data_IF_151829464035
#
_entry.id   IF_151829464035
#
_cell.length_a   1.000
_cell.length_b   1.000
_cell.length_c   1.000
_cell.angle_alpha   90.00
_cell.angle_beta   90.00
_cell.angle_gamma   90.00
#
_symmetry.space_group_name_H-M   'P 1'
#
loop_
_entity.id
_entity.type
_entity.pdbx_description
1 polymer ?
#
# COMPACT_ATOMS: atom_id res chain seq x y z
N UNK A 1 1.93 13.73 28.60
CA UNK A 1 1.27 12.94 27.48
C UNK A 1 1.95 13.61 26.27
N UNK A 2 2.49 12.54 25.24
CA UNK A 2 2.73 12.83 24.44
C UNK A 2 2.36 12.61 22.66
N UNK A 3 2.24 13.30 21.91
CA UNK A 3 1.67 13.25 21.09
C UNK A 3 2.57 13.44 19.54
N UNK A 4 1.94 12.93 18.04
CA UNK A 4 2.44 12.88 17.02
C UNK A 4 1.20 12.99 15.95
N UNK A 5 1.42 13.65 14.90
CA UNK A 5 0.54 13.38 13.63
C UNK A 5 1.87 12.76 12.52
N UNK A 6 1.25 12.01 12.08
CA UNK A 6 2.02 11.09 10.60
C UNK A 6 1.19 11.05 9.44
N UNK A 7 1.41 11.15 7.87
CA UNK A 7 1.04 10.93 7.44
C UNK A 7 1.33 9.68 6.32
N UNK A 8 0.35 9.09 5.99
CA UNK A 8 1.39 7.78 5.30
C UNK A 8 0.62 7.27 4.41
N UNK A 9 1.40 7.60 3.04
CA UNK A 9 1.04 7.67 1.62
C UNK A 9 0.37 6.46 1.07
N UNK A 10 -0.16 6.27 0.63
CA UNK A 10 -0.77 5.13 -0.91
C UNK A 10 0.44 4.86 -1.57
N UNK A 11 0.14 3.49 -2.31
CA UNK A 11 1.13 3.03 -3.47
C UNK A 11 0.36 2.75 -4.51
N UNK A 12 1.19 2.91 -5.29
CA UNK A 12 0.57 1.65 -6.93
C UNK A 12 2.02 0.65 -7.36
N UNK A 13 1.69 -0.55 -7.96
CA UNK A 13 2.48 -0.90 -8.43
C UNK A 13 2.69 -0.83 -9.92
N UNK A 14 4.10 -0.42 -10.37
CA UNK A 14 4.27 0.33 -11.87
C UNK A 14 4.64 -1.43 -12.36
N UNK A 15 4.92 -2.46 -11.85
CA UNK A 15 4.82 -3.89 -12.27
C UNK A 15 4.81 -4.92 -11.21
N UNK A 16 3.79 -5.70 -11.79
CA UNK A 16 3.52 -6.75 -10.65
C UNK A 16 3.33 -8.41 -11.33
N UNK A 17 4.29 -9.13 -11.22
CA UNK A 17 4.50 -9.99 -11.73
C UNK A 17 4.38 -11.27 -10.92
N UNK A 18 3.61 -12.12 -10.76
CA UNK A 18 3.46 -13.48 -10.02
C UNK A 18 4.15 -14.71 -10.67
N UNK A 19 5.19 -14.96 -9.63
CA UNK A 19 6.32 -15.89 -10.28
C UNK A 19 5.28 -17.04 -9.79
N UNK A 20 6.31 -17.83 -9.01
CA UNK A 20 5.97 -19.47 -8.65
C UNK A 20 5.22 -19.75 -7.28
N UNK A 21 4.29 -20.61 -7.22
CA UNK A 21 3.92 -21.15 -5.40
C UNK A 21 4.66 -21.07 -5.21
N UNK A 22 4.64 -20.85 -3.33
CA UNK A 22 5.79 -21.44 -2.03
C UNK A 22 5.24 -22.55 -1.60
N UNK A 23 5.85 -23.47 -0.87
CA UNK A 23 5.35 -24.48 0.06
C UNK A 23 4.67 -23.62 1.07
N UNK A 24 5.18 -22.96 1.51
CA UNK A 24 3.97 -21.94 2.96
C UNK A 24 2.70 -21.52 2.09
N UNK A 25 2.39 -21.88 0.74
CA UNK A 25 0.93 -21.46 0.53
C UNK A 25 1.05 -20.19 -0.65
N UNK A 26 1.89 -19.17 0.32
CA UNK A 26 1.76 -17.77 -1.19
C UNK A 26 2.56 -18.32 -2.11
N UNK A 27 2.66 -17.00 -3.35
CA UNK A 27 3.35 -16.61 -4.13
C UNK A 27 4.98 -15.78 -4.01
N UNK A 28 5.68 -16.34 -4.83
CA UNK A 28 6.70 -15.50 -5.25
C UNK A 28 6.25 -14.96 -5.93
N UNK A 29 6.39 -13.11 -5.90
CA UNK A 29 6.54 -11.77 -6.88
C UNK A 29 7.42 -11.42 -7.46
N UNK A 30 7.94 -10.51 -7.96
CA UNK A 30 8.57 -9.52 -8.00
C UNK A 30 7.63 -7.80 -8.67
N UNK A 31 8.26 -7.04 -7.88
CA UNK A 31 7.24 -5.76 -8.14
C UNK A 31 7.65 -4.55 -7.87
N UNK A 32 7.30 -3.54 -8.93
CA UNK A 32 8.21 -2.18 -8.74
C UNK A 32 6.82 -1.23 -8.07
N UNK A 33 6.75 -1.27 -6.39
CA UNK A 33 6.39 -0.06 -5.93
C UNK A 33 6.50 1.15 -5.93
N UNK A 34 5.69 2.28 -6.12
CA UNK A 34 5.51 3.52 -6.30
C UNK A 34 4.78 4.11 -5.39
N UNK A 35 5.20 4.70 -4.65
CA UNK A 35 4.40 5.67 -3.13
C UNK A 35 4.10 6.75 -3.77
N UNK A 36 2.43 7.22 -3.38
CA UNK A 36 1.72 8.40 -3.88
C UNK A 36 1.44 9.70 -2.82
N UNK A 37 1.02 10.64 -3.67
CA UNK A 37 1.00 11.69 -2.90
C UNK A 37 -0.75 11.30 -2.21
N UNK A 38 -1.43 10.82 -2.18
CA UNK A 38 -2.67 10.55 -1.63
C UNK A 38 -2.60 9.77 0.10
N UNK A 39 -2.74 10.41 0.86
CA UNK A 39 -2.53 10.07 2.27
C UNK A 39 -3.59 9.82 3.09
N UNK A 40 -3.19 8.74 4.05
CA UNK A 40 -4.26 9.19 5.13
C UNK A 40 -3.50 9.76 6.38
N UNK A 41 -4.04 9.98 7.38
CA UNK A 41 -3.11 10.41 8.55
C UNK A 41 -3.85 9.62 9.67
N UNK A 42 -3.18 9.55 10.61
CA UNK A 42 -2.65 8.90 12.02
C UNK A 42 -2.36 10.39 12.72
N UNK A 43 -3.01 10.35 14.19
CA UNK A 43 -2.58 11.02 15.34
C UNK A 43 -2.67 10.08 16.16
N UNK A 44 -1.24 9.91 16.97
CA UNK A 44 -1.10 9.05 17.74
C UNK A 44 -0.66 9.76 19.37
N UNK A 45 -1.61 9.40 20.29
CA UNK A 45 -1.24 10.04 21.68
C UNK A 45 -1.07 8.54 22.49
N UNK A 46 0.13 8.89 23.45
CA UNK A 46 0.39 8.49 24.41
C UNK A 46 0.66 8.94 26.18
N UNK A 47 0.31 7.80 26.71
CA UNK A 47 0.34 8.69 28.11
C UNK A 47 0.25 7.35 29.21
N UNK A 48 1.15 7.93 30.33
CA UNK A 48 1.06 6.55 31.45
C UNK A 48 -0.13 6.37 31.93
N UNK A 49 0.23 4.65 31.92
CA UNK A 49 -1.09 3.60 32.26
C UNK A 49 -0.26 2.60 33.13
N UNK A 50 -0.86 2.06 34.00
CA UNK A 50 -0.18 0.44 34.98
C UNK A 50 -0.51 -0.67 33.72
N UNK A 51 -1.41 -0.01 32.88
CA UNK A 51 -1.87 -1.54 31.91
C UNK A 51 -2.23 -0.80 30.66
N UNK A 52 -1.66 -1.91 29.61
CA UNK A 52 -1.94 -1.65 28.15
C UNK A 52 -3.26 -1.34 27.91
N UNK A 53 -3.47 0.16 27.44
CA UNK A 53 -4.94 0.09 26.86
C UNK A 53 -4.72 0.69 25.11
N UNK A 54 -5.64 0.36 24.15
CA UNK A 54 -4.73 0.76 23.07
C UNK A 54 -6.46 1.36 22.65
N UNK A 55 -6.74 2.29 21.98
CA UNK A 55 -8.35 2.82 21.82
C UNK A 55 -8.04 3.47 20.38
N UNK A 56 -8.61 3.26 19.01
CA UNK A 56 -8.83 3.66 17.75
C UNK A 56 -9.94 4.22 17.67
N UNK A 57 -9.81 5.70 16.54
CA UNK A 57 -11.19 6.06 16.04
C UNK A 57 -10.96 6.23 15.06
N UNK A 58 -11.79 7.57 14.43
CA UNK A 58 -11.29 8.10 12.86
C UNK A 58 -12.63 8.11 12.16
N UNK A 59 -12.64 8.34 10.96
CA UNK A 59 -13.74 9.24 10.22
C UNK A 59 -13.98 8.24 9.36
N UNK A 60 -14.00 6.58 9.11
CA UNK A 60 -14.49 5.68 8.36
C UNK A 60 -15.57 5.29 8.88
N UNK A 61 -16.53 4.56 8.12
CA UNK A 61 -16.87 3.49 8.24
C UNK A 61 -16.76 2.31 7.94
N UNK A 62 -15.87 2.14 6.72
CA UNK A 62 -15.45 0.97 6.26
C UNK A 62 -14.45 0.37 6.93
N UNK A 63 -13.82 1.00 8.06
CA UNK A 63 -13.08 0.44 8.46
C UNK A 63 -13.37 -0.21 10.12
N UNK A 64 -12.85 -1.58 10.82
CA UNK A 64 -12.82 -1.84 12.27
C UNK A 64 -12.05 -0.38 12.95
N UNK A 65 -12.37 -0.21 14.20
CA UNK A 65 -11.96 0.38 15.37
C UNK A 65 -11.51 -0.96 16.64
N UNK A 66 -11.59 -1.82 16.04
CA UNK A 66 -11.37 -3.11 17.33
C UNK A 66 -10.04 -3.26 16.97
N UNK A 67 -9.76 -4.53 17.80
CA UNK A 67 -8.32 -5.25 17.76
C UNK A 67 -8.29 -6.47 16.40
N UNK A 68 -8.92 -6.17 15.31
CA UNK A 68 -9.15 -7.02 13.78
C UNK A 68 -8.20 -5.87 12.67
N UNK A 69 -8.28 -4.30 13.36
CA UNK A 69 -7.91 -3.77 12.43
C UNK A 69 -6.16 -3.48 12.67
N UNK A 70 -5.69 -3.64 11.58
CA UNK A 70 -4.17 -3.82 11.20
C UNK A 70 -3.24 -2.33 12.16
N UNK A 71 -3.43 -1.06 12.24
CA UNK A 71 -4.03 -0.55 13.27
C UNK A 71 -3.03 -0.89 14.58
N UNK A 72 -4.11 -1.65 15.49
CA UNK A 72 -4.00 -2.28 16.76
C UNK A 72 -3.19 -3.53 16.35
N UNK A 73 -3.27 -4.14 15.94
CA UNK A 73 -2.21 -5.28 15.50
C UNK A 73 -0.77 -4.71 15.36
N UNK A 74 -0.46 -3.65 15.18
CA UNK A 74 0.92 -2.85 15.17
C UNK A 74 0.84 -2.54 16.25
N UNK A 75 0.34 -1.61 17.10
CA UNK A 75 0.71 -1.37 18.24
C UNK A 75 0.63 -2.46 19.02
N UNK A 76 -0.07 -3.34 19.23
CA UNK A 76 0.21 -4.45 20.26
C UNK A 76 1.83 -4.81 20.03
N UNK A 77 1.88 -5.51 18.43
CA UNK A 77 3.39 -5.47 18.12
C UNK A 77 4.64 -4.85 18.93
N UNK A 78 4.29 -3.75 18.61
CA UNK A 78 5.27 -2.52 18.51
C UNK A 78 5.58 -2.99 20.20
N UNK A 79 4.62 -2.70 21.21
CA UNK A 79 4.28 -2.54 22.51
C UNK A 79 5.10 -3.93 23.29
N UNK A 80 4.87 -5.31 22.40
CA UNK A 80 5.42 -6.46 22.92
C UNK A 80 6.85 -6.62 22.73
N UNK A 81 7.60 -5.95 21.19
CA UNK A 81 8.86 -6.10 20.65
C UNK A 81 9.48 -5.31 21.71
N UNK A 82 9.27 -3.48 21.98
CA UNK A 82 9.70 -2.54 23.02
C UNK A 82 9.80 -3.50 24.52
N UNK A 83 8.98 -4.19 24.71
CA UNK A 83 8.61 -4.70 26.27
C UNK A 83 7.71 -3.41 27.27
N UNK A 84 7.27 -2.78 26.09
CA UNK A 84 6.28 -1.96 27.39
C UNK A 84 5.11 -2.38 27.83
N UNK A 85 5.20 -2.62 29.14
CA UNK A 85 4.02 -3.41 30.26
C UNK A 85 2.51 -2.36 30.05
N UNK A 86 3.23 -0.39 30.20
CA UNK A 86 1.91 0.03 30.75
C UNK A 86 2.41 1.41 29.63
N UNK A 87 0.93 1.38 29.15
CA UNK A 87 0.68 2.65 28.05
C UNK A 87 -0.88 3.03 27.71
N UNK A 88 -1.29 3.76 27.86
CA UNK A 88 -2.51 4.42 26.68
C UNK A 88 -2.36 5.33 25.79
N UNK A 89 -2.45 4.49 24.77
CA UNK A 89 -2.44 4.85 23.51
C UNK A 89 -3.79 5.21 22.85
N UNK A 90 -3.81 6.28 22.12
CA UNK A 90 -5.42 6.93 21.82
C UNK A 90 -4.68 6.91 19.90
N UNK A 91 -5.28 6.28 18.95
CA UNK A 91 -4.89 6.66 17.71
C UNK A 91 -6.28 7.07 17.21
N UNK A 92 -6.24 7.76 16.11
CA UNK A 92 -7.54 8.58 15.30
C UNK A 92 -6.43 7.84 14.51
N UNK A 93 -7.73 7.78 12.86
CA UNK A 93 -7.15 7.43 11.71
C UNK A 93 -8.30 8.46 10.71
N UNK A 94 -7.37 9.30 9.95
CA UNK A 94 -8.60 10.00 9.22
C UNK A 94 -7.81 9.49 7.50
N UNK A 95 -9.46 8.33 7.27
CA UNK A 95 -9.06 8.23 6.06
C UNK A 95 -9.34 8.80 5.08
N UNK A 96 -8.45 8.77 3.59
CA UNK A 96 -8.69 9.09 2.88
C UNK A 96 -8.34 8.91 1.24
N UNK A 97 -7.43 7.51 2.07
CA UNK A 97 -7.20 6.16 0.99
C UNK A 97 -8.12 5.71 0.64
N UNK A 98 -9.01 5.02 -0.70
CA UNK A 98 -9.69 4.08 -0.45
C UNK A 98 -9.58 2.29 0.25
N UNK A 99 -10.62 2.15 0.97
CA UNK A 99 -10.55 0.44 1.13
C UNK A 99 -10.68 -0.25 0.09
N UNK A 100 -10.02 -1.35 0.42
CA UNK A 100 -10.53 -2.52 -0.44
C UNK A 100 -9.56 -2.26 -2.16
N UNK A 101 -8.82 -1.29 -2.35
CA UNK A 101 -8.39 -0.63 -3.18
C UNK A 101 -7.49 -0.74 -4.40
N UNK A 102 -6.83 -1.90 -3.32
CA UNK A 102 -5.05 -2.41 -4.35
C UNK A 102 -3.85 -1.11 -4.17
N UNK A 103 -4.32 0.21 -2.82
CA UNK A 103 -3.33 1.44 -2.74
C UNK A 103 -2.62 0.75 -1.26
N UNK A 104 -2.91 -0.29 -0.56
CA UNK A 104 -2.12 -0.47 0.66
C UNK A 104 -2.39 0.31 1.96
N UNK A 105 -3.89 1.05 1.73
CA UNK A 105 -4.51 1.93 2.87
C UNK A 105 -3.88 1.13 3.98
N UNK A 106 -4.93 -0.16 4.59
CA UNK A 106 -4.84 -0.27 5.79
C UNK A 106 -3.32 -0.50 6.62
N UNK A 107 -2.14 -1.20 5.07
CA UNK A 107 -0.40 -1.98 5.59
C UNK A 107 0.17 -0.49 5.81
N UNK A 108 -0.30 1.13 4.87
CA UNK A 108 0.24 2.38 5.19
C UNK A 108 0.12 2.90 6.29
N UNK A 109 -1.42 2.43 6.91
CA UNK A 109 -1.75 2.83 8.52
C UNK A 109 -0.88 2.20 9.10
N UNK A 110 -0.59 0.68 9.31
CA UNK A 110 -0.24 0.10 10.53
C UNK A 110 1.61 0.47 10.15
N UNK A 111 2.37 0.49 9.37
CA UNK A 111 3.51 1.33 8.97
C UNK A 111 4.04 2.67 9.90
N UNK A 112 2.82 3.31 9.80
CA UNK A 112 2.58 4.63 10.08
C UNK A 112 2.44 4.43 12.00
N UNK A 113 1.74 3.49 12.43
CA UNK A 113 2.03 3.30 13.55
C UNK A 113 3.29 2.59 14.32
N UNK A 114 3.95 1.92 13.77
CA UNK A 114 4.95 1.65 14.32
C UNK A 114 6.04 2.92 14.13
N UNK A 115 5.76 3.68 13.34
CA UNK A 115 6.90 5.23 12.75
C UNK A 115 6.33 5.85 14.13
N UNK A 116 4.97 5.91 14.18
CA UNK A 116 4.56 6.95 15.38
C UNK A 116 4.99 6.53 16.69
N UNK A 117 4.77 5.20 16.97
CA UNK A 117 4.67 4.78 18.41
C UNK A 117 6.73 4.71 18.71
N UNK A 118 7.45 4.25 17.49
CA UNK A 118 8.82 4.31 17.61
C UNK A 118 9.54 5.87 18.23
N UNK A 119 8.12 6.78 17.34
CA UNK A 119 9.13 8.53 17.62
C UNK A 119 8.49 8.43 18.98
N UNK A 120 7.34 8.49 19.75
CA UNK A 120 6.98 8.28 21.18
C UNK A 120 7.61 7.90 21.82
N UNK A 121 8.42 6.45 21.82
CA UNK A 121 9.10 6.38 23.16
C UNK A 121 10.78 6.44 22.50
N UNK A 122 10.83 7.10 22.00
CA UNK A 122 12.15 8.30 22.05
C UNK A 122 13.25 6.75 20.93
N UNK A 123 12.62 6.20 20.12
CA UNK A 123 12.99 5.91 18.95
C UNK A 123 13.76 4.14 20.06
N UNK A 124 13.13 3.76 19.89
CA UNK A 124 13.46 2.31 21.40
C UNK A 124 13.58 1.10 20.67
N UNK A 125 13.02 1.03 19.18
CA UNK A 125 13.74 0.20 17.97
C UNK A 125 14.27 1.09 17.07
N UNK A 126 15.74 0.30 16.54
CA UNK A 126 16.46 0.49 15.47
C UNK A 126 15.55 -0.18 14.09
N UNK A 127 15.97 0.05 12.75
CA UNK A 127 15.41 0.24 11.60
C UNK A 127 14.88 -0.84 11.43
N UNK A 128 16.06 -1.68 11.77
CA UNK A 128 15.70 -3.43 11.19
C UNK A 128 14.60 -3.51 12.43
N UNK A 129 14.69 -3.91 13.35
CA UNK A 129 13.11 -4.46 14.00
C UNK A 129 12.37 -3.64 13.56
N UNK A 130 12.12 -2.64 13.29
CA UNK A 130 11.13 -2.22 12.91
C UNK A 130 10.62 -2.45 11.18
N UNK A 131 11.85 -3.02 10.76
CA UNK A 131 11.58 -3.91 9.22
C UNK A 131 10.79 -5.38 9.26
N UNK A 132 11.36 -5.74 10.58
CA UNK A 132 10.89 -7.10 10.92
C UNK A 132 9.69 -7.02 11.54
N UNK A 133 9.12 -5.83 11.86
CA UNK A 133 7.67 -5.91 12.97
C UNK A 133 6.81 -6.00 11.21
N UNK A 134 7.12 -4.65 10.58
CA UNK A 134 6.66 -4.83 8.90
C UNK A 134 6.71 -5.89 8.53
N UNK A 135 7.26 -6.88 8.16
CA UNK A 135 7.21 -7.99 7.46
C UNK A 135 6.10 -9.08 8.25
N UNK A 136 6.47 -9.54 9.27
CA UNK A 136 5.94 -10.10 10.73
C UNK A 136 3.95 -9.56 10.46
N UNK A 137 3.71 -8.48 9.98
CA UNK A 137 1.92 -8.04 10.31
C UNK A 137 1.58 -8.18 8.56
N UNK A 138 2.81 -7.77 7.44
CA UNK A 138 2.38 -7.76 5.92
C UNK A 138 3.24 -7.99 5.20
N UNK A 139 2.87 -7.68 4.22
CA UNK A 139 4.09 -7.92 2.90
C UNK A 139 4.28 -6.55 2.51
N UNK A 140 3.21 -5.72 2.26
CA UNK A 140 3.03 -4.46 1.66
C UNK A 140 4.00 -3.15 2.87
N UNK A 141 4.24 -3.63 4.29
CA UNK A 141 4.47 -2.97 5.22
C UNK A 141 5.90 -1.86 5.04
N UNK A 142 7.11 -3.13 4.83
CA UNK A 142 8.28 -2.65 4.92
C UNK A 142 8.49 -1.36 3.43
N UNK A 143 7.76 -1.72 2.80
CA UNK A 143 7.52 -0.56 1.45
C UNK A 143 6.77 0.63 2.19
N UNK A 144 5.49 0.40 2.47
CA UNK A 144 4.40 1.35 3.27
C UNK A 144 5.32 2.64 4.37
N UNK A 145 6.55 1.57 5.00
CA UNK A 145 7.14 2.66 5.67
C UNK A 145 8.04 3.09 5.42
N UNK A 146 9.15 3.16 4.14
CA UNK A 146 10.21 3.71 3.72
C UNK A 146 9.74 4.10 2.28
N UNK A 147 8.51 3.65 1.62
CA UNK A 147 8.09 4.58 0.63
C UNK A 147 9.03 4.46 -0.63
N UNK A 148 9.08 6.01 -1.71
CA UNK A 148 9.63 6.15 -2.83
C UNK A 148 9.21 5.16 -3.95
N UNK A 149 10.33 4.79 -4.73
CA UNK A 149 10.60 3.48 -5.42
C UNK A 149 11.62 2.47 -5.32
N UNK A 150 10.68 1.36 -5.26
CA UNK A 150 11.37 -0.13 -5.03
C UNK A 150 11.03 -1.73 -5.71
N UNK A 151 12.20 -2.24 -5.92
CA UNK A 151 11.75 -3.51 -5.87
C UNK A 151 11.03 -4.33 -4.82
N UNK A 152 9.87 -4.94 -4.50
CA UNK A 152 9.73 -5.78 -4.21
C UNK A 152 9.47 -7.33 -4.26
N UNK A 153 10.08 -7.89 -3.84
CA UNK A 153 10.46 -9.59 -3.89
C UNK A 153 9.96 -10.12 -3.05
N UNK A 154 9.99 -12.12 -3.18
CA UNK A 154 9.42 -12.80 -2.45
C UNK A 154 7.82 -12.50 -1.82
N UNK A 155 7.09 -12.61 -1.11
CA UNK A 155 5.76 -11.99 -0.89
C UNK A 155 5.49 -10.52 -1.38
N UNK A 156 6.44 -9.58 -1.25
CA UNK A 156 6.76 -8.34 -1.28
C UNK A 156 7.68 -7.53 -0.02
N UNK A 157 7.82 -8.41 0.49
CA UNK A 157 8.13 -7.95 2.09
C UNK A 157 9.83 -7.83 1.96
N UNK A 158 10.14 -7.88 0.69
CA UNK A 158 12.20 -7.42 0.65
C UNK A 158 11.93 -6.51 -0.35
N UNK A 159 12.65 -5.56 0.13
CA UNK A 159 12.33 -4.26 -0.54
C UNK A 159 14.28 -4.06 -1.05
N UNK A 160 13.87 -3.32 -1.45
CA UNK A 160 15.22 -3.07 -2.56
C UNK A 160 15.02 -1.22 -3.20
N UNK A 161 16.03 -0.40 -2.45
CA UNK A 161 15.36 0.84 -3.19
C UNK A 161 16.32 1.11 -4.87
N UNK A 162 15.28 1.83 -5.32
CA UNK A 162 15.54 2.25 -7.12
C UNK A 162 15.72 3.25 -6.99
N UNK A 163 15.71 4.22 -8.38
CA UNK A 163 16.39 5.20 -8.73
C UNK A 163 14.72 5.92 -8.89
N UNK A 164 14.28 7.08 -8.19
CA UNK A 164 13.17 8.02 -8.33
C UNK A 164 12.81 8.43 -9.56
N UNK A 165 12.04 8.22 -10.09
CA UNK A 165 11.74 9.70 -11.26
C UNK A 165 9.91 9.81 -10.79
N UNK A 166 10.04 11.46 -11.12
CA UNK A 166 8.73 11.84 -10.60
C UNK A 166 7.97 12.16 -11.50
N UNK A 167 6.64 11.58 -11.64
CA UNK A 167 5.44 11.06 -12.40
C UNK A 167 4.15 11.95 -12.00
N UNK A 168 3.43 12.72 -12.92
CA UNK A 168 1.97 13.08 -12.56
C UNK A 168 1.30 11.44 -12.37
N UNK A 169 0.02 11.68 -11.51
CA UNK A 169 -0.70 10.49 -11.45
C UNK A 169 -2.01 10.55 -11.50
N UNK A 170 -2.96 9.87 -11.97
CA UNK A 170 -4.17 10.29 -11.27
C UNK A 170 -5.09 8.48 -11.32
N UNK A 171 -5.81 8.34 -10.06
CA UNK A 171 -6.33 7.30 -9.79
C UNK A 171 -7.96 7.24 -10.23
N UNK A 172 -8.03 5.96 -10.26
CA UNK A 172 -9.83 6.05 -10.87
C UNK A 172 -10.07 4.36 -9.76
N UNK A 173 -10.76 4.83 -8.87
CA UNK A 173 -11.91 4.14 -7.92
C UNK A 173 -13.07 3.64 -8.48
N UNK A 174 -13.38 2.27 -8.92
CA UNK A 174 -15.19 2.12 -8.87
C UNK A 174 -15.87 1.78 -7.46
N UNK A 175 -16.47 2.72 -7.26
CA UNK A 175 -17.39 2.55 -5.49
C UNK A 175 -17.75 1.18 -5.46
N UNK A 176 -18.43 0.50 -6.32
CA UNK A 176 -18.93 -0.99 -5.74
C UNK A 176 -18.43 -2.28 -6.38
N UNK A 177 -17.14 -2.14 -6.41
CA UNK A 177 -15.97 -3.26 -6.79
C UNK A 177 -15.01 -3.07 -5.46
N UNK A 178 -14.75 -4.22 -4.78
CA UNK A 178 -13.83 -4.10 -3.70
C UNK A 178 -13.12 -5.96 -3.90
N UNK A 179 -12.00 -5.49 -4.36
CA UNK A 179 -11.25 -6.93 -4.51
C UNK A 179 -10.45 -7.62 -3.47
N UNK A 180 -10.44 -8.59 -2.57
CA UNK A 180 -9.81 -9.26 -1.92
C UNK A 180 -8.64 -9.73 -2.24
N UNK A 181 -7.09 -9.61 -1.60
CA UNK A 181 -6.15 -10.53 -2.06
C UNK A 181 -6.19 -11.71 -2.27
N UNK A 182 -7.13 -12.28 -1.29
CA UNK A 182 -7.27 -13.71 -1.57
C UNK A 182 -8.07 -13.97 -3.03
N UNK A 183 -9.03 -13.31 -3.10
CA UNK A 183 -9.58 -13.30 -4.54
C UNK A 183 -8.62 -13.43 -5.45
N UNK A 184 -7.92 -12.31 -5.56
CA UNK A 184 -7.01 -11.91 -6.61
C UNK A 184 -5.89 -13.41 -6.70
N UNK A 185 -5.18 -13.65 -5.84
CA UNK A 185 -4.52 -14.64 -5.72
C UNK A 185 -5.34 -16.36 -6.57
N UNK A 186 -6.57 -16.29 -5.75
CA UNK A 186 -7.57 -17.49 -6.31
C UNK A 186 -7.56 -17.09 -7.93
N UNK A 187 -8.05 -16.20 -7.98
CA UNK A 187 -8.35 -16.43 -9.80
C UNK A 187 -6.81 -16.59 -10.05
N UNK A 188 -5.83 -15.98 -10.20
CA UNK A 188 -4.65 -16.22 -10.61
C UNK A 188 -3.89 -17.77 -10.44
N UNK A 189 -3.80 -18.37 -9.55
CA UNK A 189 -3.96 -20.01 -9.47
C UNK A 189 -4.65 -20.85 -9.72
N UNK A 190 -6.04 -20.33 -10.73
CA UNK A 190 -6.69 -20.91 -11.68
C UNK A 190 -6.79 -20.80 -12.91
N UNK A 191 -5.55 -20.02 -12.91
CA UNK A 191 -5.23 -19.56 -14.80
C UNK A 191 -4.17 -21.12 -15.25
N UNK A 192 -4.65 -21.09 -16.28
CA UNK A 192 -3.31 -22.43 -17.10
C UNK A 192 -2.37 -21.88 -17.72
N UNK A 193 -2.45 -20.87 -18.07
CA UNK A 193 -1.59 -19.84 -18.98
C UNK A 193 -0.95 -19.04 -17.74
N UNK A 194 0.20 -19.02 -17.58
CA UNK A 194 0.51 -17.74 -16.05
C UNK A 194 1.54 -16.87 -16.84
N UNK A 195 2.48 -16.69 -18.18
CA UNK A 195 3.34 -16.48 -18.74
C UNK A 195 3.87 -15.10 -18.05
N UNK A 196 4.91 -14.83 -17.71
CA UNK A 196 5.76 -13.70 -17.01
C UNK A 196 6.46 -12.98 -18.32
N UNK A 197 5.95 -11.51 -18.18
CA UNK A 197 6.87 -10.86 -19.58
C UNK A 197 8.00 -10.35 -19.52
N UNK A 198 8.41 -10.69 -18.06
CA UNK A 198 9.70 -10.35 -17.67
C UNK A 198 9.89 -8.72 -17.66
N UNK A 199 8.64 -7.77 -17.86
CA UNK A 199 8.83 -6.18 -17.19
C UNK A 199 9.53 -5.84 -16.01
N UNK A 200 9.13 -6.47 -15.12
CA UNK A 200 10.04 -5.84 -13.76
C UNK A 200 11.59 -6.14 -14.09
N UNK A 201 11.91 -6.73 -14.32
CA UNK A 201 13.63 -7.11 -14.15
C UNK A 201 14.05 -5.95 -15.52
N UNK A 202 13.48 -5.63 -16.76
CA UNK A 202 13.54 -4.70 -17.87
C UNK A 202 13.38 -3.07 -17.59
N UNK A 203 12.16 -2.53 -16.62
CA UNK A 203 12.13 -1.87 -16.35
C UNK A 203 13.02 -1.38 -14.35
N UNK A 204 13.45 -2.33 -13.93
CA UNK A 204 15.01 -2.08 -12.93
C UNK A 204 15.94 -1.68 -13.79
N UNK A 205 16.35 -2.32 -14.94
CA UNK A 205 17.36 -1.83 -15.91
C UNK A 205 17.35 -0.34 -15.96
N UNK A 206 16.40 -0.21 -16.84
CA UNK A 206 16.20 1.36 -17.27
C UNK A 206 15.80 2.07 -16.04
N UNK A 207 15.36 2.33 -15.34
CA UNK A 207 15.18 2.91 -13.64
C UNK A 207 16.69 3.32 -13.34
N UNK A 208 17.59 2.26 -13.07
CA UNK A 208 19.21 2.33 -12.97
C UNK A 208 20.05 3.29 -14.06
N UNK A 209 19.12 3.11 -15.29
CA UNK A 209 19.87 4.08 -16.39
C UNK A 209 19.23 5.51 -16.55
N UNK A 210 18.44 6.13 -15.38
CA UNK A 210 17.29 7.04 -15.32
C UNK A 210 16.59 7.12 -16.30
N UNK A 211 16.00 5.97 -17.01
CA UNK A 211 14.98 6.46 -18.14
C UNK A 211 13.86 5.49 -17.33
N UNK A 212 12.98 5.77 -18.05
CA UNK A 212 11.03 5.10 -18.01
C UNK A 212 10.53 5.00 -19.08
N UNK A 213 10.28 3.95 -19.05
CA UNK A 213 9.44 3.15 -20.36
C UNK A 213 7.51 2.77 -19.60
N UNK A 214 6.58 3.57 -19.86
CA UNK A 214 5.28 3.59 -19.72
C UNK A 214 4.99 2.18 -20.39
N UNK A 215 5.09 1.92 -21.41
CA UNK A 215 4.71 0.39 -22.39
C UNK A 215 5.43 -1.13 -20.98
N UNK A 216 6.52 -1.30 -20.11
CA UNK A 216 6.24 -1.74 -18.94
C UNK A 216 5.79 -2.06 -18.29
N UNK A 217 4.56 -0.73 -17.91
CA UNK A 217 3.59 -1.48 -17.02
C UNK A 217 2.94 -2.76 -17.00
N UNK A 218 2.94 -3.66 -16.26
CA UNK A 218 1.64 -5.06 -15.75
C UNK A 218 1.69 -5.06 -14.75
N UNK A 219 0.77 -5.78 -14.73
CA UNK A 219 -0.15 -6.10 -13.69
C UNK A 219 -0.63 -7.63 -14.03
N UNK A 220 -0.36 -8.77 -13.56
CA UNK A 220 -0.30 -10.69 -13.63
C UNK A 220 -2.18 -10.43 -13.05
N UNK A 221 -2.68 -9.58 -12.01
CA UNK A 221 -3.63 -9.96 -11.78
C UNK A 221 -4.91 -9.66 -12.86
N UNK A 222 -4.06 -8.47 -13.30
CA UNK A 222 -5.52 -7.73 -14.88
C UNK A 222 -5.89 -9.32 -15.61
N UNK A 223 -4.88 -10.20 -16.06
CA UNK A 223 -5.61 -11.11 -16.84
C UNK A 223 -6.12 -12.26 -15.83
N UNK A 224 -5.82 -12.19 -14.70
CA UNK A 224 -6.48 -13.25 -13.65
C UNK A 224 -8.10 -12.61 -13.69
N UNK A 225 -8.50 -11.71 -13.20
CA UNK A 225 -9.56 -10.80 -12.68
C UNK A 225 -10.59 -10.74 -13.94
N UNK A 226 -10.10 -10.34 -14.91
CA UNK A 226 -10.84 -9.36 -15.91
C UNK A 226 -12.38 -10.58 -16.45
N UNK A 227 -11.42 -12.12 -16.53
CA UNK A 227 -12.59 -13.01 -17.16
C UNK A 227 -14.40 -12.88 -16.10
N UNK A 228 -13.91 -12.93 -14.83
CA UNK A 228 -15.30 -12.72 -13.75
C UNK A 228 -15.63 -11.31 -13.27
N UNK A 229 -14.68 -10.06 -13.49
CA UNK A 229 -14.76 -8.91 -13.71
C UNK A 229 -14.63 -7.96 -14.62
N UNK A 230 -15.90 -8.59 -15.15
CA UNK A 230 -15.77 -7.25 -17.31
C UNK A 230 -16.21 -6.47 -16.76
N UNK A 231 -16.69 -5.74 -15.78
CA UNK A 231 -16.68 -4.34 -15.47
C UNK A 231 -15.15 -3.45 -15.70
N UNK A 232 -14.18 -4.16 -14.49
CA UNK A 232 -12.71 -3.32 -14.88
C UNK A 232 -12.38 -3.82 -16.50
N UNK A 233 -12.53 -4.86 -16.65
CA UNK A 233 -11.82 -4.90 -18.68
C UNK A 233 -12.83 -3.79 -19.47
N UNK A 234 -13.94 -3.18 -19.04
CA UNK A 234 -14.41 -1.96 -19.70
C UNK A 234 -13.79 -0.79 -19.12
N UNK A 235 -13.48 -0.67 -17.69
CA UNK A 235 -12.52 0.38 -17.49
C UNK A 235 -11.20 0.31 -18.06
N UNK A 236 -11.14 -0.81 -17.78
CA UNK A 236 -9.42 -0.54 -19.03
C UNK A 236 -9.12 0.03 -20.44
N UNK A 237 -10.43 -0.51 -20.72
CA UNK A 237 -10.40 -0.41 -22.09
C UNK A 237 -10.57 1.52 -22.33
N UNK A 238 -11.81 1.90 -21.68
CA UNK A 238 -12.35 3.31 -21.44
C UNK A 238 -11.35 3.90 -20.95
N UNK A 239 -9.62 3.78 -20.69
CA UNK A 239 -8.97 4.67 -20.00
C UNK A 239 -7.74 4.34 -20.83
N UNK A 240 -6.88 5.07 -21.80
CA UNK A 240 -5.87 4.49 -22.51
C UNK A 240 -4.78 4.45 -21.23
N UNK A 241 -4.03 3.66 -21.34
CA UNK A 241 -2.51 3.94 -20.88
C UNK A 241 -2.70 3.44 -19.39
N UNK A 242 -4.35 3.17 -18.46
CA UNK A 242 -4.24 2.60 -17.13
C UNK A 242 -3.83 1.65 -17.05
N UNK A 243 -3.69 1.09 -16.11
CA UNK A 243 -3.09 -0.38 -15.32
C UNK A 243 -3.67 0.13 -13.83
N UNK A 244 -4.32 -1.72 -13.54
CA UNK A 244 -4.77 -2.16 -11.93
C UNK A 244 -3.53 -1.70 -11.23
N UNK A 245 -4.01 -1.43 -10.08
CA UNK A 245 -2.78 -1.43 -8.80
C UNK A 245 -3.59 -2.58 -8.20
N UNK A 246 -1.79 -3.27 -7.53
CA UNK A 246 -2.14 -4.45 -6.71
C UNK A 246 -3.29 -5.31 -7.10
N UNK A 247 -4.18 -5.60 -5.99
CA UNK A 247 -5.27 -6.72 -6.30
C UNK A 247 -6.54 -6.34 -6.14
N UNK A 248 -6.34 -4.55 -7.36
CA UNK A 248 -7.42 -3.71 -7.26
C UNK A 248 -8.12 -3.32 -6.48
N UNK A 249 -9.35 -2.62 -6.69
CA UNK A 249 -9.86 -2.74 -8.44
C UNK A 249 -9.53 -1.32 -9.18
N UNK A 250 -8.42 -0.60 -8.09
CA UNK A 250 -7.98 1.18 -8.70
C UNK A 250 -7.53 0.62 -10.12
N UNK A 251 -7.15 1.97 -10.65
CA UNK A 251 -7.24 2.02 -11.97
C UNK A 251 -5.93 3.22 -12.01
N UNK A 252 -5.00 3.06 -12.66
CA UNK A 252 -3.78 4.70 -12.42
C UNK A 252 -3.28 4.83 -13.85
N UNK A 253 -3.20 6.19 -14.03
CA UNK A 253 -2.83 6.59 -15.19
C UNK A 253 -1.43 7.69 -14.73
N UNK A 254 -0.53 7.18 -15.82
CA UNK A 254 0.71 8.46 -15.32
C UNK A 254 0.79 9.80 -15.91
N UNK A 255 -0.47 10.19 -15.57
CA UNK A 255 -0.93 12.07 -16.82
C UNK A 255 -1.98 12.25 -14.96
N UNK A 256 -1.57 13.72 -15.40
CA UNK A 256 -1.87 14.47 -14.33
C UNK A 256 -3.62 14.78 -14.55
N UNK A 257 -4.41 14.94 -15.31
CA UNK A 257 -6.04 14.45 -15.66
C UNK A 257 -6.36 13.39 -16.18
N UNK A 258 -7.39 12.84 -15.97
CA UNK A 258 -7.99 11.80 -16.94
C UNK A 258 -8.61 12.48 -17.91
N UNK A 259 -7.80 12.41 -19.51
CA UNK A 259 -9.28 12.90 -20.63
C UNK A 259 -10.19 11.62 -20.73
N UNK A 260 -10.98 11.69 -19.43
CA UNK A 260 -12.18 11.06 -19.80
C UNK A 260 -13.62 11.23 -19.08
N UNK A 261 -14.70 10.60 -19.01
CA UNK A 261 -16.06 11.60 -19.10
C UNK A 261 -16.48 10.18 -18.24
N UNK A 262 -15.59 9.75 -17.32
CA UNK A 262 -16.07 9.19 -16.13
C UNK A 262 -17.42 9.55 -15.16
N UNK A 263 -18.48 8.89 -14.57
CA UNK A 263 -19.30 9.41 -14.33
C UNK A 263 -18.82 9.10 -12.50
N UNK A 264 -18.58 10.29 -12.15
CA UNK A 264 -18.45 10.57 -10.22
C UNK A 264 -19.06 10.02 -9.14
N UNK A 265 -20.47 9.73 -9.91
CA UNK A 265 -21.19 8.51 -9.22
C UNK A 265 -20.44 7.16 -8.84
N UNK A 266 -20.20 6.88 -9.84
CA UNK A 266 -19.79 5.43 -9.93
C UNK A 266 -18.29 5.02 -9.85
N UNK A 267 -17.25 6.17 -9.65
CA UNK A 267 -16.16 6.43 -9.55
C UNK A 267 -15.87 7.06 -8.46
N UNK A 268 -14.78 6.68 -7.55
CA UNK A 268 -13.99 7.79 -7.44
C UNK A 268 -12.64 8.11 -8.04
N UNK A 269 -12.32 9.63 -8.25
CA UNK A 269 -11.33 10.25 -8.99
C UNK A 269 -10.61 10.79 -8.52
N UNK A 270 -9.10 10.99 -8.63
CA UNK A 270 -8.42 11.46 -7.56
C UNK A 270 -7.14 12.03 -9.04
N UNK A 271 -7.11 13.01 -9.61
CA UNK A 271 -6.22 13.98 -9.83
C UNK A 271 -5.23 14.82 -8.86
N UNK A 272 -4.35 15.19 -10.16
CA UNK A 272 -3.41 16.21 -9.60
C UNK A 272 -2.46 15.82 -8.37
N UNK A 273 -2.41 13.98 -8.58
CA UNK A 273 -1.26 13.73 -7.54
C UNK A 273 0.03 13.43 -8.05
N UNK A 274 0.78 12.75 -7.34
CA UNK A 274 2.20 12.53 -7.95
C UNK A 274 3.24 11.60 -7.47
N UNK A 275 3.57 10.79 -7.96
CA UNK A 275 4.44 9.77 -7.51
C UNK A 275 5.24 10.92 -6.65
N UNK A 276 6.05 9.81 -5.29
CA UNK A 276 6.79 10.78 -4.27
C UNK A 276 7.79 9.72 -3.81
N UNK A 277 9.08 10.30 -3.49
CA UNK A 277 10.10 9.96 -2.50
C UNK A 277 10.36 9.46 -1.17
N UNK A 278 9.02 9.72 -0.75
CA UNK A 278 9.18 9.00 0.95
C UNK A 278 7.86 8.18 1.09
N UNK A 279 8.09 7.42 2.48
CA UNK A 279 6.92 6.84 2.73
C UNK A 279 6.01 7.58 4.17
N UNK A 280 6.04 6.97 5.35
CA UNK A 280 5.75 7.67 6.39
C UNK A 280 6.26 8.74 6.65
N UNK A 281 5.48 10.37 6.83
CA UNK A 281 6.51 11.05 7.27
C UNK A 281 5.60 11.69 8.41
N UNK A 282 6.72 12.66 9.52
CA UNK A 282 6.07 13.09 10.57
C UNK A 282 4.87 14.73 9.72
N UNK A 283 3.70 15.02 10.21
CA UNK A 283 3.09 16.35 10.07
C UNK A 283 3.73 17.28 10.57
N UNK A 284 4.50 18.45 10.64
CA UNK A 284 4.46 19.69 11.33
C UNK A 284 3.32 20.48 11.65
N UNK A 285 3.03 20.36 13.15
CA UNK A 285 1.69 21.34 13.42
C UNK A 285 2.34 23.16 12.84
#
# INVERSE_FOLDING_TARGET
MKRIKVKTPAKVNLTLEILNKREDGYHNLQSIMQAVSLYDYLTVEVSPCDIVKINLSGNSTDIPYDSSNLVYKAAVKFLEKANIKGAKININIEKHIPVAAGLAGGSTNAAGTFFALNKLFDNVLNNQELDELCASLGSDLNFCLHGGCMLCTSRGEITEKLPFIEQDISLIKPKKIGISTKEAYGSFAAMSDKTNPDNTTKLVKLLNEGKFDKTLLYNSFEIALFPAHKELEVLKKSIKNSLMSGSGSTFFVLEKNLNSDLDKNEYDIFENLKTINTGVEEVNE
#
